data_IF_874855496219
#
_entry.id   IF_874855496219
#
_cell.length_a   1.000
_cell.length_b   1.000
_cell.length_c   1.000
_cell.angle_alpha   90.00
_cell.angle_beta   90.00
_cell.angle_gamma   90.00
#
_symmetry.space_group_name_H-M   'P 1'
#
loop_
_entity.id
_entity.type
_entity.pdbx_description
1 polymer ?
#
# COMPACT_ATOMS: atom_id res chain seq x y z
N UNK A 1 -15.81 -19.33 -18.87
CA UNK A 1 -15.73 -19.78 -17.52
C UNK A 1 -16.41 -19.31 -16.39
N UNK A 2 -16.80 -20.07 -15.23
CA UNK A 2 -17.08 -19.59 -14.29
C UNK A 2 -16.51 -17.73 -13.68
N UNK A 3 -15.60 -17.97 -13.35
CA UNK A 3 -14.78 -16.88 -12.81
C UNK A 3 -15.19 -15.93 -13.87
N UNK A 4 -15.47 -15.82 -15.12
CA UNK A 4 -15.28 -14.63 -15.72
C UNK A 4 -17.02 -13.89 -15.84
N UNK A 5 -17.78 -14.56 -14.81
CA UNK A 5 -18.90 -14.27 -14.46
C UNK A 5 -18.87 -13.25 -13.26
N UNK A 6 -17.63 -13.22 -12.84
CA UNK A 6 -17.64 -12.15 -11.25
C UNK A 6 -16.95 -11.28 -11.80
N UNK A 7 -17.56 -9.93 -10.93
CA UNK A 7 -17.36 -8.55 -11.18
C UNK A 7 -15.07 -8.61 -11.26
N UNK A 8 -15.13 -7.68 -11.93
CA UNK A 8 -13.01 -7.24 -11.77
C UNK A 8 -13.29 -6.13 -10.93
N UNK A 9 -12.36 -6.29 -9.89
CA UNK A 9 -11.95 -4.94 -8.83
C UNK A 9 -11.92 -3.79 -9.72
N UNK A 10 -11.59 -3.51 -10.81
CA UNK A 10 -11.23 -2.72 -11.71
C UNK A 10 -12.64 -2.26 -12.01
N UNK A 11 -13.85 -2.98 -12.25
CA UNK A 11 -15.06 -3.10 -12.61
C UNK A 11 -15.99 -2.30 -11.09
N UNK A 12 -15.24 -2.99 -9.96
CA UNK A 12 -15.93 -2.31 -8.82
C UNK A 12 -15.59 -1.31 -8.33
N UNK A 13 -13.83 -1.16 -8.57
CA UNK A 13 -13.42 0.12 -7.91
C UNK A 13 -12.62 1.15 -8.93
N UNK A 14 -13.46 1.92 -9.50
CA UNK A 14 -12.96 2.66 -11.05
C UNK A 14 -11.96 3.44 -10.67
N UNK A 15 -11.86 4.16 -9.59
CA UNK A 15 -11.00 5.03 -9.50
C UNK A 15 -9.61 4.21 -9.00
N UNK A 16 -8.77 4.20 -8.84
CA UNK A 16 -7.67 3.28 -9.02
C UNK A 16 -6.12 3.80 -9.83
N UNK A 17 -4.89 3.84 -9.59
CA UNK A 17 -3.71 3.98 -9.78
C UNK A 17 -3.06 2.85 -9.62
N UNK A 18 -2.02 2.98 -10.33
CA UNK A 18 -0.30 2.47 -9.53
C UNK A 18 0.11 3.17 -8.60
N UNK A 19 1.26 2.41 -7.76
CA UNK A 19 1.42 3.53 -6.74
C UNK A 19 2.67 4.24 -7.32
N UNK A 20 3.32 4.94 -6.19
CA UNK A 20 3.85 6.39 -6.32
C UNK A 20 5.47 5.61 -7.07
N UNK A 21 5.74 6.62 -8.12
CA UNK A 21 7.08 6.22 -8.63
C UNK A 21 8.61 7.20 -7.73
N UNK A 22 9.11 7.04 -7.14
CA UNK A 22 10.23 7.81 -7.13
C UNK A 22 11.13 8.16 -7.77
N UNK A 23 11.79 6.90 -8.36
CA UNK A 23 13.05 7.04 -9.41
C UNK A 23 14.33 7.47 -8.46
N UNK A 24 14.29 7.59 -7.08
CA UNK A 24 15.52 7.96 -6.43
C UNK A 24 15.18 7.67 -4.62
N UNK A 25 15.12 5.92 -4.46
CA UNK A 25 14.03 5.96 -3.01
C UNK A 25 15.50 6.37 -2.33
N UNK A 26 16.44 6.01 -1.91
CA UNK A 26 17.33 6.73 -1.07
C UNK A 26 17.43 8.22 -0.36
N UNK A 27 16.82 9.19 -1.56
CA UNK A 27 16.85 10.09 -1.16
C UNK A 27 15.46 10.76 -0.83
N UNK A 28 14.31 10.15 -1.71
CA UNK A 28 12.88 10.28 -1.19
C UNK A 28 12.25 9.35 -0.06
N UNK A 29 12.96 8.61 0.50
CA UNK A 29 12.02 7.63 1.56
C UNK A 29 12.91 7.41 2.40
N UNK A 30 12.60 8.23 3.84
CA UNK A 30 13.41 7.54 5.08
C UNK A 30 12.85 6.97 6.27
N UNK A 31 12.97 6.67 7.00
CA UNK A 31 12.92 5.66 8.50
C UNK A 31 12.13 7.08 9.23
N UNK A 32 12.23 8.06 9.43
CA UNK A 32 11.74 9.39 10.32
C UNK A 32 11.16 10.88 9.11
N UNK A 33 10.56 11.06 9.75
CA UNK A 33 10.07 12.32 9.22
C UNK A 33 10.68 13.94 9.62
N UNK A 34 12.04 13.66 10.31
CA UNK A 34 13.25 14.59 10.76
C UNK A 34 14.15 14.01 9.69
N UNK A 35 14.12 12.72 9.44
CA UNK A 35 14.93 12.51 8.18
C UNK A 35 14.97 12.81 7.12
N UNK A 36 13.51 13.05 6.57
CA UNK A 36 13.15 13.54 5.26
C UNK A 36 12.66 14.71 5.66
N UNK A 37 13.23 15.69 6.39
CA UNK A 37 12.88 17.23 6.41
C UNK A 37 13.77 17.73 6.31
N UNK A 38 15.75 17.25 7.08
CA UNK A 38 16.57 17.35 6.73
C UNK A 38 16.84 17.20 5.70
N UNK A 39 17.13 16.02 4.72
CA UNK A 39 17.20 16.06 3.15
C UNK A 39 16.56 16.80 2.73
N UNK A 40 15.23 17.46 2.44
CA UNK A 40 14.80 18.52 1.87
C UNK A 40 14.90 19.37 2.23
N UNK A 41 14.96 20.09 3.20
CA UNK A 41 15.88 21.56 3.00
C UNK A 41 16.88 21.18 2.49
N UNK A 42 18.25 20.72 2.93
CA UNK A 42 19.38 20.65 2.51
C UNK A 42 19.64 20.25 1.33
N UNK A 43 19.11 19.79 0.66
CA UNK A 43 18.69 19.20 -1.24
C UNK A 43 18.45 19.97 -1.84
N UNK A 44 17.23 21.06 -1.59
CA UNK A 44 16.78 22.54 -1.89
C UNK A 44 17.44 23.52 -1.48
N UNK A 45 18.61 23.40 -0.70
CA UNK A 45 19.89 24.74 -0.73
C UNK A 45 20.83 23.92 -1.65
N UNK A 46 21.47 23.41 -1.95
CA UNK A 46 22.65 22.38 -2.42
C UNK A 46 22.18 23.09 -3.96
N UNK A 47 24.03 23.68 -4.70
CA UNK A 47 23.48 23.78 -6.11
C UNK A 47 23.29 22.05 -6.36
N UNK A 48 23.04 21.80 -7.69
CA UNK A 48 22.61 21.17 -8.62
C UNK A 48 23.83 19.59 -8.53
N UNK A 49 25.02 20.28 -8.52
CA UNK A 49 26.41 18.93 -8.75
C UNK A 49 26.57 18.35 -7.30
N UNK A 50 26.58 19.79 -6.30
CA UNK A 50 26.77 19.15 -5.34
C UNK A 50 25.69 18.42 -4.88
N UNK A 51 24.53 18.30 -4.91
CA UNK A 51 23.55 17.90 -4.24
C UNK A 51 23.45 16.55 -5.10
N UNK A 52 23.98 16.11 -6.43
CA UNK A 52 24.33 15.13 -7.14
C UNK A 52 25.23 14.15 -6.54
N UNK A 53 26.71 14.83 -6.28
CA UNK A 53 27.34 14.28 -5.35
C UNK A 53 26.82 13.46 -4.33
N UNK A 54 26.78 14.72 -3.18
CA UNK A 54 26.46 14.47 -1.70
C UNK A 54 25.51 13.11 -1.87
N UNK A 55 24.29 13.23 -2.70
CA UNK A 55 23.11 11.69 -2.74
C UNK A 55 23.55 10.85 -3.43
N UNK A 56 24.53 11.28 -4.45
CA UNK A 56 25.14 10.06 -5.29
C UNK A 56 23.94 9.67 -6.34
N UNK A 57 23.44 10.60 -6.81
CA UNK A 57 22.20 10.48 -7.79
C UNK A 57 22.12 10.01 -9.11
N UNK A 58 23.64 10.28 -10.04
CA UNK A 58 23.79 9.46 -10.77
C UNK A 58 23.44 10.21 -11.88
N UNK A 59 23.31 9.93 -13.08
CA UNK A 59 23.02 10.67 -14.58
C UNK A 59 21.48 11.22 -14.30
N UNK A 60 21.13 12.69 -14.94
CA UNK A 60 19.33 12.79 -15.10
C UNK A 60 19.12 11.80 -16.14
N UNK A 61 17.78 11.71 -15.65
CA UNK A 61 16.76 10.70 -16.89
C UNK A 61 15.84 11.71 -17.37
N UNK A 62 14.76 10.72 -18.49
CA UNK A 62 14.08 11.74 -19.16
C UNK A 62 12.97 12.27 -18.13
N UNK A 63 12.26 11.72 -17.18
CA UNK A 63 11.42 11.67 -16.45
C UNK A 63 11.65 12.29 -14.53
N UNK A 64 12.75 12.34 -14.59
CA UNK A 64 13.85 12.49 -13.24
C UNK A 64 14.83 13.25 -13.41
N UNK A 65 14.88 15.07 -12.68
CA UNK A 65 16.06 15.61 -12.74
C UNK A 65 16.73 16.08 -11.26
N UNK A 66 17.50 16.53 -11.23
CA UNK A 66 17.85 17.06 -9.99
C UNK A 66 17.19 18.51 -9.75
N UNK A 67 17.49 18.93 -10.83
CA UNK A 67 17.17 20.65 -11.21
C UNK A 67 15.29 20.74 -10.85
N UNK A 68 14.87 19.90 -11.60
CA UNK A 68 13.26 19.72 -11.12
C UNK A 68 12.86 19.19 -9.98
N UNK A 69 13.71 18.02 -9.27
CA UNK A 69 13.07 18.02 -8.03
C UNK A 69 13.79 18.94 -6.81
N UNK A 70 14.84 19.61 -7.15
CA UNK A 70 14.83 20.98 -6.31
C UNK A 70 13.67 22.22 -6.48
N UNK A 71 13.58 22.42 -7.73
CA UNK A 71 12.58 23.07 -8.02
C UNK A 71 11.06 23.21 -7.53
N UNK A 72 10.44 21.71 -7.14
CA UNK A 72 9.58 21.45 -6.31
C UNK A 72 9.49 21.74 -5.53
N UNK A 73 10.51 21.32 -4.46
CA UNK A 73 10.37 21.47 -3.16
C UNK A 73 10.56 22.98 -2.88
N UNK A 74 11.17 23.99 -3.46
CA UNK A 74 11.51 25.18 -3.50
C UNK A 74 9.95 25.92 -3.78
N UNK A 75 9.27 25.45 -4.86
CA UNK A 75 8.11 25.96 -4.92
C UNK A 75 7.23 25.63 -4.04
N UNK A 76 6.97 24.23 -3.67
CA UNK A 76 5.98 23.85 -2.17
C UNK A 76 6.25 25.06 -0.80
N UNK A 77 7.03 26.12 -1.18
CA UNK A 77 7.23 27.02 -0.17
C UNK A 77 7.97 26.04 1.49
N UNK A 78 8.44 24.56 0.70
CA UNK A 78 9.11 24.12 2.25
C UNK A 78 8.57 23.62 2.94
N UNK A 79 7.05 23.48 2.55
CA UNK A 79 6.32 23.26 3.65
C UNK A 79 6.24 22.10 4.64
N UNK A 80 6.53 21.95 5.50
CA UNK A 80 6.79 20.68 6.67
C UNK A 80 5.66 19.54 6.36
N UNK A 81 4.92 19.97 6.32
CA UNK A 81 2.86 19.61 6.05
C UNK A 81 3.27 18.62 4.77
N UNK A 82 3.81 18.91 3.90
CA UNK A 82 4.08 17.77 2.83
C UNK A 82 5.05 16.79 3.46
N UNK A 83 5.36 16.53 4.32
CA UNK A 83 6.18 15.00 4.44
C UNK A 83 4.59 14.14 5.35
N UNK A 84 4.18 12.86 4.60
CA UNK A 84 3.84 11.96 4.76
C UNK A 84 4.22 10.31 4.68
N UNK A 85 3.45 9.48 5.41
CA UNK A 85 3.64 8.40 5.48
C UNK A 85 3.41 7.43 4.28
N UNK A 86 4.24 6.35 3.42
CA UNK A 86 4.62 5.83 2.98
C UNK A 86 4.77 4.51 3.01
N UNK A 87 4.27 3.79 2.63
CA UNK A 87 4.41 2.18 2.28
C UNK A 87 5.32 1.51 1.26
N UNK A 88 6.51 1.57 1.98
CA UNK A 88 7.46 1.04 1.22
C UNK A 88 7.53 0.10 0.46
N UNK A 89 7.81 -1.26 1.46
CA UNK A 89 6.90 -2.25 1.35
C UNK A 89 6.34 -3.12 2.68
N UNK A 90 5.43 -4.31 2.09
CA UNK A 90 4.69 -4.88 3.15
C UNK A 90 5.19 -4.33 4.77
N UNK A 91 4.32 -4.16 5.74
CA UNK A 91 4.91 -3.71 6.70
C UNK A 91 6.07 -3.05 6.86
N UNK A 92 6.02 -2.87 6.14
CA UNK A 92 7.37 -0.77 6.26
C UNK A 92 6.68 -0.37 5.80
N UNK A 93 6.52 0.79 6.96
CA UNK A 93 5.70 2.15 6.53
C UNK A 93 7.60 3.07 7.33
N UNK A 94 7.16 4.14 6.13
CA UNK A 94 8.23 4.75 6.10
C UNK A 94 7.92 6.22 5.30
N UNK A 95 8.79 7.48 5.46
CA UNK A 95 8.35 8.56 5.60
C UNK A 95 8.60 9.18 3.89
N UNK A 96 7.87 10.13 3.18
CA UNK A 96 8.61 10.74 2.19
C UNK A 96 7.87 13.01 2.63
N UNK A 97 8.26 13.25 1.01
CA UNK A 97 7.63 14.02 1.19
C UNK A 97 7.00 14.76 -0.13
N UNK A 98 5.70 14.46 -0.15
CA UNK A 98 4.83 14.81 -1.23
C UNK A 98 4.31 15.96 -1.41
N UNK A 99 4.50 16.22 -2.21
CA UNK A 99 4.58 17.69 -3.32
C UNK A 99 2.55 17.53 -4.07
N UNK A 100 2.50 16.18 -4.85
CA UNK A 100 1.99 16.06 -6.05
C UNK A 100 2.40 16.46 -7.61
N UNK A 101 3.30 17.13 -7.63
CA UNK A 101 4.02 17.48 -8.71
C UNK A 101 4.61 16.31 -9.56
N UNK A 102 4.27 16.12 -10.85
CA UNK A 102 4.81 15.01 -11.61
C UNK A 102 6.54 15.40 -11.77
N UNK A 103 7.29 14.69 -12.02
CA UNK A 103 8.68 15.11 -12.88
C UNK A 103 9.40 16.04 -11.64
N UNK A 104 8.98 15.94 -10.16
CA UNK A 104 9.35 16.92 -9.23
C UNK A 104 10.03 15.69 -8.26
N UNK A 105 10.52 15.93 -7.15
CA UNK A 105 11.33 15.33 -5.90
C UNK A 105 10.30 13.74 -6.02
N UNK A 106 8.95 13.72 -6.13
CA UNK A 106 8.92 12.42 -6.49
C UNK A 106 8.50 12.00 -8.03
N UNK A 107 8.98 11.41 -8.49
CA UNK A 107 8.47 10.99 -10.34
C UNK A 107 7.43 11.25 -10.18
N UNK A 108 6.61 9.98 -10.64
CA UNK A 108 5.19 9.70 -10.36
C UNK A 108 4.64 9.76 -9.27
N UNK A 109 3.59 11.12 -8.65
CA UNK A 109 2.96 10.99 -7.42
C UNK A 109 1.81 10.41 -7.64
N UNK A 110 1.15 10.50 -8.88
CA UNK A 110 -0.25 9.83 -9.21
C UNK A 110 -1.31 10.67 -8.25
N UNK A 111 -1.37 12.07 -8.45
CA UNK A 111 -2.21 13.17 -7.60
C UNK A 111 -3.44 12.45 -7.62
N UNK A 112 -4.06 11.89 -8.75
CA UNK A 112 -5.76 11.92 -9.41
C UNK A 112 -6.39 11.10 -8.26
N UNK A 113 -5.40 10.19 -7.51
CA UNK A 113 -5.79 8.90 -7.00
C UNK A 113 -4.98 9.04 -5.73
N UNK A 114 -3.74 9.41 -5.76
CA UNK A 114 -3.54 9.41 -4.25
C UNK A 114 -3.71 10.89 -2.84
N UNK A 115 -4.51 11.79 -3.53
CA UNK A 115 -5.53 12.69 -2.76
C UNK A 115 -6.24 11.96 -1.77
N UNK A 116 -6.63 10.84 -2.35
CA UNK A 116 -8.13 10.37 -1.12
C UNK A 116 -7.35 9.48 -0.34
N UNK A 117 -5.84 9.28 -0.15
CA UNK A 117 -5.05 8.90 0.63
C UNK A 117 -4.76 9.77 1.61
N UNK A 118 -3.50 10.51 1.03
CA UNK A 118 -2.58 10.66 1.75
C UNK A 118 -3.15 12.31 2.25
N UNK A 119 -4.21 12.62 2.63
CA UNK A 119 -4.99 14.29 2.93
C UNK A 119 -6.08 13.47 4.32
N UNK A 120 -6.10 12.32 4.28
CA UNK A 120 -7.41 11.61 5.10
C UNK A 120 -6.62 10.28 5.63
N UNK A 121 -7.94 10.09 6.69
CA UNK A 121 -7.99 8.56 7.13
C UNK A 121 -8.55 7.75 6.52
N UNK A 122 -8.42 7.40 5.20
CA UNK A 122 -8.65 6.42 4.15
C UNK A 122 -8.15 4.97 3.69
N UNK A 123 -8.45 4.12 4.05
CA UNK A 123 -7.95 2.92 3.61
C UNK A 123 -7.72 2.67 1.88
N UNK A 124 -6.57 1.57 1.68
CA UNK A 124 -6.92 1.55 0.23
C UNK A 124 -6.15 0.15 -0.09
N UNK A 125 -7.00 -0.74 -0.69
CA UNK A 125 -7.15 -1.75 -1.08
C UNK A 125 -5.62 -1.92 -2.27
N UNK A 126 -4.47 -2.99 -2.18
CA UNK A 126 -3.66 -3.13 -2.89
C UNK A 126 -4.09 -4.46 -3.72
N UNK A 127 -3.97 -4.24 -4.57
CA UNK A 127 -3.58 -5.52 -5.74
C UNK A 127 -2.26 -5.62 -7.02
N UNK A 128 -2.24 -6.39 -7.56
CA UNK A 128 -1.70 -6.66 -8.92
C UNK A 128 -2.38 -6.89 -9.90
N UNK A 129 -1.96 -6.39 -11.18
CA UNK A 129 -2.59 -7.04 -12.56
C UNK A 129 -2.63 -8.09 -12.59
N UNK A 130 -1.61 -8.85 -12.32
CA UNK A 130 -0.89 -10.15 -13.44
C UNK A 130 0.32 -10.27 -12.06
N UNK A 131 0.44 -11.78 -11.62
CA UNK A 131 1.46 -12.43 -11.12
C UNK A 131 2.70 -12.98 -11.58
N UNK A 132 3.92 -11.92 -11.83
CA UNK A 132 5.25 -12.80 -12.33
C UNK A 132 5.94 -13.91 -12.33
N UNK A 133 5.99 -14.16 -10.95
CA UNK A 133 6.19 -15.74 -10.62
C UNK A 133 5.80 -15.90 -9.26
N UNK A 134 5.60 -17.25 -8.84
CA UNK A 134 4.74 -18.03 -7.72
C UNK A 134 3.78 -17.81 -7.88
N UNK A 135 2.52 -17.93 -7.03
CA UNK A 135 1.10 -17.66 -6.56
C UNK A 135 0.61 -16.47 -6.17
N UNK A 136 -0.52 -16.16 -6.30
CA UNK A 136 -1.08 -14.89 -6.11
C UNK A 136 -1.35 -14.32 -4.34
N UNK A 137 -0.71 -14.01 -4.20
CA UNK A 137 -0.48 -13.44 -2.95
C UNK A 137 -0.42 -11.65 -2.40
N UNK A 138 -0.64 -11.07 -3.24
CA UNK A 138 -0.42 -10.05 -3.36
C UNK A 138 -1.59 -8.96 -3.07
N UNK A 139 -2.68 -9.03 -2.24
CA UNK A 139 -3.61 -8.16 -1.83
C UNK A 139 -3.24 -8.09 -0.52
N UNK A 140 -2.99 -6.78 -0.23
CA UNK A 140 -2.88 -6.23 0.96
C UNK A 140 -3.11 -4.94 1.07
N UNK A 141 -3.57 -4.54 2.15
CA UNK A 141 -4.37 -3.14 3.05
C UNK A 141 -3.25 -2.00 3.33
N UNK A 142 -3.24 -0.72 2.92
CA UNK A 142 -2.87 0.49 3.29
C UNK A 142 -3.75 1.45 3.96
N UNK A 143 -3.24 2.14 4.95
CA UNK A 143 -3.60 3.73 4.95
C UNK A 143 -2.90 4.81 4.73
N UNK A 144 -1.57 4.51 4.12
CA UNK A 144 -0.78 5.40 3.45
C UNK A 144 -0.95 5.07 2.01
N UNK A 145 -0.14 6.09 1.62
CA UNK A 145 -0.10 6.06 -0.04
C UNK A 145 1.33 4.91 -0.45
N UNK A 146 1.21 4.53 -1.15
CA UNK A 146 2.06 3.02 -1.66
C UNK A 146 3.26 3.36 -2.24
N UNK A 147 4.58 2.90 -2.18
CA UNK A 147 5.22 3.29 -3.58
C UNK A 147 5.04 1.67 -4.69
N UNK A 148 4.85 2.15 -5.62
CA UNK A 148 4.73 1.20 -6.52
C UNK A 148 5.20 -0.22 -6.85
N UNK A 149 5.56 -0.46 -6.28
CA UNK A 149 6.73 -1.62 -5.92
C UNK A 149 6.82 -2.49 -4.49
N UNK A 150 5.69 -1.98 -3.52
CA UNK A 150 4.88 -2.42 -2.14
C UNK A 150 5.37 -3.58 -2.46
N UNK A 151 4.54 -4.74 -3.57
CA UNK A 151 4.54 -5.94 -3.68
C UNK A 151 5.96 -6.45 -4.86
N UNK A 152 6.15 -7.92 -4.01
CA UNK A 152 7.61 -8.28 -4.64
C UNK A 152 7.08 -9.02 -6.04
N UNK A 153 7.21 -8.00 -6.90
CA UNK A 153 7.10 -8.91 -8.08
C UNK A 153 7.61 -7.99 -9.44
N UNK A 154 8.98 -8.81 -9.87
CA UNK A 154 9.86 -7.81 -10.41
C UNK A 154 9.26 -7.40 -11.63
N UNK A 155 8.30 -7.88 -11.99
CA UNK A 155 7.05 -7.64 -13.54
C UNK A 155 5.97 -6.74 -13.07
N UNK A 156 5.46 -6.94 -11.94
CA UNK A 156 4.07 -6.84 -11.28
C UNK A 156 4.18 -5.04 -10.12
N UNK A 157 4.01 -4.08 -10.81
CA UNK A 157 3.38 -2.70 -10.19
C UNK A 157 2.14 -3.16 -9.88
N UNK A 158 2.34 -2.57 -8.51
CA UNK A 158 0.73 -2.35 -7.46
C UNK A 158 0.17 -1.22 -8.21
N UNK A 159 -1.80 -2.26 -8.16
CA UNK A 159 -2.47 -1.03 -7.99
C UNK A 159 -3.49 -0.35 -6.70
N UNK A 160 -3.62 0.59 -6.96
CA UNK A 160 -4.18 1.02 -5.27
C UNK A 160 -5.71 1.51 -5.77
N UNK A 161 -6.44 1.10 -4.90
CA UNK A 161 -8.02 1.17 -5.01
C UNK A 161 -8.36 1.98 -3.77
N UNK A 162 -8.54 3.14 -3.62
CA UNK A 162 -8.72 3.93 -2.20
C UNK A 162 -10.43 3.46 -2.25
N UNK A 163 -10.52 3.25 -0.70
CA UNK A 163 -11.97 2.86 -0.34
C UNK A 163 -13.06 3.83 0.08
N UNK A 164 -13.00 5.31 0.14
CA UNK A 164 -13.33 6.36 -0.17
C UNK A 164 -12.65 7.32 -1.03
N UNK A 165 -13.51 8.06 -1.92
CA UNK A 165 -13.42 9.07 -3.15
C UNK A 165 -13.74 10.37 -2.28
N UNK A 166 -12.93 11.35 -2.48
CA UNK A 166 -12.88 12.93 -1.57
C UNK A 166 -13.36 13.62 -2.82
N UNK A 167 -14.38 14.71 -2.73
CA UNK A 167 -14.24 16.03 -3.29
C UNK A 167 -12.96 16.82 -3.71
N UNK A 168 -12.70 17.17 -4.49
CA UNK A 168 -11.27 17.73 -5.32
C UNK A 168 -11.74 19.09 -4.77
N UNK A 169 -10.77 19.62 -3.79
CA UNK A 169 -11.43 20.97 -3.40
C UNK A 169 -11.28 21.85 -3.63
N UNK A 170 -9.97 22.27 -5.16
CA UNK A 170 -9.84 22.59 -6.48
C UNK A 170 -10.59 23.04 -7.36
N UNK A 171 -11.57 22.37 -7.13
CA UNK A 171 -12.41 22.24 -7.69
C UNK A 171 -13.91 22.69 -7.48
N UNK A 172 -14.34 24.16 -8.17
CA UNK A 172 -15.70 24.90 -6.94
C UNK A 172 -16.85 24.01 -7.05
N UNK A 173 -17.07 22.83 -8.23
CA UNK A 173 -18.37 22.28 -8.05
C UNK A 173 -18.34 21.09 -7.32
N UNK A 174 -16.82 20.70 -6.81
CA UNK A 174 -16.81 19.54 -5.64
C UNK A 174 -17.04 19.79 -4.26
N UNK A 175 -16.47 21.13 -3.94
CA UNK A 175 -16.53 21.45 -2.95
C UNK A 175 -18.17 21.23 -1.41
N UNK A 176 -19.24 20.80 -2.34
CA UNK A 176 -20.03 20.91 -1.25
C UNK A 176 -20.41 19.36 -1.61
N UNK A 177 -19.85 18.46 -2.68
CA UNK A 177 -20.00 17.21 -1.85
C UNK A 177 -19.23 16.57 -1.08
N UNK A 178 -19.82 14.97 -0.40
CA UNK A 178 -19.63 14.60 0.92
C UNK A 178 -18.30 13.40 0.27
N UNK A 179 -17.44 12.74 0.66
CA UNK A 179 -16.39 11.50 0.71
C UNK A 179 -17.84 10.42 -0.05
N UNK A 180 -17.60 9.75 -0.80
CA UNK A 180 -18.31 8.97 -1.61
C UNK A 180 -17.78 7.39 -1.73
N UNK A 181 -18.09 6.03 -1.19
CA UNK A 181 -17.18 4.69 -1.14
C UNK A 181 -16.89 4.58 -2.72
N UNK A 182 -15.80 3.87 -3.54
CA UNK A 182 -15.43 3.86 -4.68
C UNK A 182 -15.50 2.37 -5.25
N UNK A 183 -17.13 2.20 -5.01
CA UNK A 183 -17.95 1.06 -5.57
C UNK A 183 -18.73 1.64 -6.47
N UNK A 184 -19.02 0.71 -7.96
CA UNK A 184 -19.53 0.91 -9.23
C UNK A 184 -21.07 0.82 -8.89
N UNK A 185 -22.10 1.66 -9.25
CA UNK A 185 -23.90 1.28 -9.07
C UNK A 185 -23.92 0.17 -9.29
N UNK A 186 -23.14 -0.97 -10.70
CA UNK A 186 -23.46 -2.09 -11.11
C UNK A 186 -23.32 -2.94 -10.10
N UNK A 187 -21.98 -2.95 -9.40
CA UNK A 187 -21.70 -4.01 -8.42
C UNK A 187 -22.61 -3.93 -7.32
N UNK A 188 -22.88 -2.50 -6.80
CA UNK A 188 -23.90 -2.10 -5.92
C UNK A 188 -24.78 -2.86 -6.06
N UNK A 189 -25.76 -2.56 -6.93
CA UNK A 189 -26.89 -3.28 -7.75
C UNK A 189 -26.86 -4.84 -7.59
N UNK A 190 -25.79 -5.39 -8.08
CA UNK A 190 -25.86 -6.95 -7.71
C UNK A 190 -25.64 -7.44 -6.56
N UNK A 191 -25.05 -6.44 -5.61
CA UNK A 191 -25.31 -7.14 -4.06
C UNK A 191 -26.63 -6.98 -3.58
N UNK A 192 -27.00 -5.90 -3.70
CA UNK A 192 -29.13 -5.74 -3.90
C UNK A 192 -29.63 -6.98 -4.20
N UNK A 193 -29.33 -7.27 -5.46
CA UNK A 193 -30.12 -8.19 -5.85
C UNK A 193 -30.12 -9.85 -5.43
N UNK A 194 -28.01 -10.08 -4.71
CA UNK A 194 -27.89 -11.26 -4.69
C UNK A 194 -28.59 -11.26 -2.65
N UNK A 195 -28.30 -9.71 -1.96
CA UNK A 195 -28.90 -10.14 -0.34
C UNK A 195 -30.13 -9.65 -0.25
N UNK A 196 -30.75 -9.32 -1.08
CA UNK A 196 -31.95 -8.52 -0.82
C UNK A 196 -32.03 -6.74 -0.11
N UNK A 197 -30.59 -6.61 -0.25
CA UNK A 197 -30.37 -5.18 0.79
C UNK A 197 -28.90 -4.50 -0.02
N UNK A 198 -28.50 -3.11 0.69
CA UNK A 198 -27.23 -2.93 0.38
C UNK A 198 -26.44 -2.45 1.54
N UNK A 199 -25.81 -3.66 1.70
CA UNK A 199 -24.36 -3.49 3.35
C UNK A 199 -24.13 -1.80 3.30
N UNK A 200 -23.79 -1.66 4.75
CA UNK A 200 -23.02 -0.34 4.36
C UNK A 200 -21.42 -0.83 4.02
N UNK A 201 -20.65 0.31 3.51
CA UNK A 201 -19.84 0.46 2.35
C UNK A 201 -18.57 -0.40 3.20
N UNK A 202 -18.22 -0.67 5.05
CA UNK A 202 -17.36 -1.40 4.99
C UNK A 202 -17.60 -2.69 5.29
N UNK A 203 -18.73 -2.92 4.97
CA UNK A 203 -18.69 -4.99 5.07
C UNK A 203 -18.78 -5.33 3.73
N UNK A 204 -19.18 -4.56 3.04
CA UNK A 204 -18.25 -4.69 1.01
C UNK A 204 -16.99 -4.65 1.32
N UNK A 205 -16.18 -4.04 1.49
CA UNK A 205 -15.22 -3.80 1.33
C UNK A 205 -14.50 -4.51 2.19
N UNK A 206 -14.34 -5.19 3.40
CA UNK A 206 -14.28 -6.32 4.32
C UNK A 206 -14.58 -7.60 3.59
N UNK A 207 -15.58 -7.89 3.37
CA UNK A 207 -16.07 -9.10 2.28
C UNK A 207 -14.99 -9.07 1.01
N UNK A 208 -14.97 -8.17 -0.04
CA UNK A 208 -13.44 -8.29 -0.86
C UNK A 208 -12.50 -8.51 -0.20
N UNK A 209 -11.73 -8.09 0.50
CA UNK A 209 -10.50 -8.50 1.41
C UNK A 209 -10.84 -9.83 2.08
N UNK A 210 -11.43 -10.57 2.54
CA UNK A 210 -11.73 -11.69 3.19
C UNK A 210 -11.95 -12.69 1.73
N UNK A 211 -12.39 -12.70 0.49
CA UNK A 211 -12.69 -13.71 -0.82
C UNK A 211 -10.96 -13.45 -1.29
N UNK A 212 -10.51 -12.21 -1.47
CA UNK A 212 -8.91 -12.33 -1.92
C UNK A 212 -8.15 -13.11 -1.33
N UNK A 213 -8.20 -13.72 0.35
CA UNK A 213 -7.36 -13.87 0.86
C UNK A 213 -7.71 -15.71 1.47
N UNK A 214 -9.17 -16.07 0.71
CA UNK A 214 -9.34 -17.53 1.28
C UNK A 214 -8.57 -18.10 0.10
N UNK A 215 -8.31 -19.08 0.48
CA UNK A 215 -7.37 -20.32 -0.12
C UNK A 215 -7.92 -20.63 -0.70
N UNK A 216 -9.37 -21.28 -0.74
CA UNK A 216 -9.98 -21.89 -1.61
C UNK A 216 -10.14 -21.09 -3.04
N UNK A 217 -10.59 -19.88 -2.63
CA UNK A 217 -10.75 -18.83 -3.75
C UNK A 217 -9.08 -18.83 -4.47
N UNK A 218 -8.05 -18.58 -4.24
CA UNK A 218 -6.58 -18.39 -4.54
C UNK A 218 -6.20 -19.93 -5.05
N UNK A 219 -6.58 -20.94 -4.28
CA UNK A 219 -6.28 -22.26 -5.15
C UNK A 219 -6.88 -22.73 -6.74
N UNK A 220 -8.25 -22.47 -6.39
CA UNK A 220 -9.42 -22.68 -7.53
C UNK A 220 -9.19 -21.52 -8.77
N UNK A 221 -9.02 -20.50 -8.69
CA UNK A 221 -8.41 -19.88 -9.64
C UNK A 221 -7.27 -19.33 -9.89
N UNK A 222 -6.41 -19.92 -9.49
CA UNK A 222 -5.35 -19.69 -9.60
C UNK A 222 -4.38 -19.18 -10.74
N UNK A 223 -4.90 -19.79 -12.11
CA UNK A 223 -4.44 -19.66 -13.10
C UNK A 223 -4.94 -18.30 -13.64
N UNK A 224 -5.88 -17.72 -13.34
CA UNK A 224 -6.84 -16.29 -13.84
C UNK A 224 -6.62 -15.36 -13.22
N UNK A 225 -5.58 -15.51 -11.63
CA UNK A 225 -5.24 -14.61 -11.07
C UNK A 225 -3.91 -14.22 -11.39
N UNK A 226 -2.99 -15.37 -12.24
CA UNK A 226 -1.74 -15.05 -12.76
C UNK A 226 -1.86 -13.63 -14.08
N UNK A 227 -2.65 -13.87 -14.75
CA UNK A 227 -2.93 -13.62 -15.73
C UNK A 227 -3.74 -11.82 -16.05
N UNK A 228 -4.42 -11.77 -14.72
CA UNK A 228 -5.35 -10.84 -15.11
C UNK A 228 -5.65 -10.73 -13.86
N UNK A 229 -6.71 -9.53 -13.06
CA UNK A 229 -6.92 -8.59 -11.67
C UNK A 229 -7.95 -9.93 -11.64
N UNK A 230 -7.89 -9.56 -10.15
CA UNK A 230 -9.16 -10.33 -9.01
C UNK A 230 -10.02 -10.07 -9.66
N UNK A 231 -10.82 -11.16 -9.69
CA UNK A 231 -12.40 -10.66 -10.00
C UNK A 231 -13.19 -11.30 -8.39
N UNK A 232 -14.40 -10.73 -7.59
CA UNK A 232 -14.78 -11.05 -6.74
C UNK A 232 -16.66 -11.86 -6.95
N UNK A 233 -16.21 -13.19 -6.56
CA UNK A 233 -17.45 -14.15 -6.44
C UNK A 233 -18.53 -13.41 -5.25
N UNK A 234 -19.87 -13.11 -5.89
CA UNK A 234 -20.62 -13.15 -4.57
C UNK A 234 -21.92 -14.20 -4.40
N UNK A 235 -21.53 -14.38 -2.60
CA UNK A 235 -22.36 -15.16 -2.24
C UNK A 235 -23.64 -14.37 -2.12
N UNK A 236 -25.07 -15.68 -2.32
CA UNK A 236 -26.90 -15.01 -2.08
C UNK A 236 -26.90 -15.64 -0.32
N UNK A 237 -26.19 -16.02 -0.04
CA UNK A 237 -26.00 -16.46 1.18
C UNK A 237 -25.56 -15.29 2.29
N UNK A 238 -26.97 -14.84 3.23
CA UNK A 238 -25.90 -13.29 3.87
C UNK A 238 -25.35 -13.72 5.02
N UNK A 239 -25.61 -14.61 5.56
CA UNK A 239 -25.11 -15.23 6.75
C UNK A 239 -23.89 -15.49 6.62
N UNK A 240 -23.24 -15.84 5.50
CA UNK A 240 -21.74 -16.26 4.50
C UNK A 240 -21.16 -15.02 4.43
N UNK A 241 -21.78 -14.07 3.29
CA UNK A 241 -21.68 -12.77 3.42
C UNK A 241 -20.95 -12.08 4.88
N UNK A 242 -21.87 -11.93 5.87
CA UNK A 242 -21.46 -11.23 7.11
C UNK A 242 -20.17 -11.88 7.66
N UNK A 243 -20.21 -13.10 7.70
CA UNK A 243 -18.93 -14.04 8.49
C UNK A 243 -17.91 -14.03 7.49
N UNK A 244 -17.96 -13.66 6.21
CA UNK A 244 -16.48 -13.28 5.59
C UNK A 244 -16.10 -12.30 5.89
N UNK A 245 -17.31 -11.09 5.93
CA UNK A 245 -17.12 -9.65 5.86
C UNK A 245 -15.97 -9.64 7.28
N UNK A 246 -16.91 -9.80 8.53
CA UNK A 246 -15.95 -9.54 9.97
C UNK A 246 -14.03 -10.95 9.56
N UNK A 247 -14.26 -12.05 8.79
CA UNK A 247 -13.30 -12.08 8.96
C UNK A 247 -12.14 -11.06 8.31
N UNK A 248 -12.96 -10.52 7.04
CA UNK A 248 -12.72 -9.83 6.24
C UNK A 248 -11.85 -8.25 7.08
N UNK A 249 -12.60 -7.96 7.99
CA UNK A 249 -12.35 -6.65 8.60
C UNK A 249 -11.07 -7.36 9.68
N UNK A 250 -10.95 -8.97 10.64
CA UNK A 250 -10.07 -9.07 11.22
C UNK A 250 -8.86 -9.17 10.73
N UNK A 251 -9.00 -9.15 9.26
CA UNK A 251 -7.14 -9.22 8.66
C UNK A 251 -6.73 -7.90 8.24
N UNK A 252 -7.98 -7.04 7.85
CA UNK A 252 -7.32 -5.77 7.82
C UNK A 252 -6.88 -5.11 8.96
N UNK A 253 -7.40 -5.13 10.19
CA UNK A 253 -7.14 -4.79 11.34
C UNK A 253 -5.75 -5.29 11.71
N UNK A 254 -5.94 -6.42 11.27
CA UNK A 254 -4.33 -7.84 11.74
C UNK A 254 -2.97 -6.58 10.32
N UNK A 255 -3.40 -6.43 9.48
CA UNK A 255 -2.39 -5.93 8.55
C UNK A 255 -2.15 -4.57 8.61
N UNK A 256 -3.40 -3.68 9.22
CA UNK A 256 -2.67 -2.32 9.60
C UNK A 256 -2.05 -2.48 10.55
N UNK A 257 -1.87 -3.14 11.39
CA UNK A 257 -1.22 -3.44 13.00
C UNK A 257 -1.73 -2.76 13.70
N UNK A 258 -2.91 -2.68 13.64
CA UNK A 258 -4.02 -2.06 14.25
C UNK A 258 -5.15 -2.89 15.76
N UNK A 259 -4.95 -4.36 15.36
CA UNK A 259 -5.53 -5.40 16.05
C UNK A 259 -5.50 -5.61 17.32
N UNK A 260 -5.97 -5.17 18.35
CA UNK A 260 -5.70 -5.93 19.90
C UNK A 260 -5.15 -7.35 19.75
N UNK A 261 -5.43 -8.24 18.96
CA UNK A 261 -4.70 -9.56 19.29
C UNK A 261 -3.33 -9.26 18.83
N UNK A 262 -2.52 -8.65 18.59
CA UNK A 262 -0.87 -8.10 18.80
C UNK A 262 -0.72 -7.81 19.97
N UNK A 263 -1.58 -7.19 20.95
CA UNK A 263 -1.20 -7.23 22.16
C UNK A 263 -0.28 -8.69 22.99
N UNK A 264 -1.21 -9.70 21.92
CA UNK A 264 -0.69 -11.06 23.09
C UNK A 264 0.38 -11.87 21.73
N UNK A 265 1.82 -11.27 22.03
CA UNK A 265 2.73 -12.34 21.02
C UNK A 265 2.97 -13.45 21.03
N UNK A 266 2.60 -14.63 20.44
CA UNK A 266 3.14 -15.76 20.93
C UNK A 266 4.60 -15.73 20.79
N UNK A 267 5.44 -14.77 20.39
CA UNK A 267 6.82 -15.02 19.99
C UNK A 267 7.19 -13.94 21.51
N UNK A 268 8.21 -14.55 21.77
CA UNK A 268 9.09 -13.39 23.16
C UNK A 268 10.74 -13.08 22.21
N UNK A 269 11.07 -11.99 22.39
CA UNK A 269 12.46 -11.24 22.16
C UNK A 269 13.12 -11.64 23.10
N UNK A 270 14.78 -12.17 22.34
CA UNK A 270 15.72 -12.21 22.97
C UNK A 270 16.61 -11.09 22.80
N UNK A 271 17.15 -10.30 23.36
CA UNK A 271 18.52 -9.59 23.12
C UNK A 271 19.81 -10.37 23.44
N UNK A 272 20.65 -10.26 22.29
CA UNK A 272 22.08 -10.15 22.66
C UNK A 272 23.06 -9.53 22.78
N UNK A 273 22.89 -8.32 22.59
CA UNK A 273 23.74 -6.88 22.20
C UNK A 273 23.28 -6.71 20.91
N UNK A 274 23.18 -7.00 19.92
CA UNK A 274 22.58 -6.52 18.55
C UNK A 274 21.84 -5.13 18.37
N UNK A 275 21.37 -4.89 19.47
CA UNK A 275 20.43 -3.42 19.22
C UNK A 275 19.34 -3.66 18.51
N UNK A 276 18.74 -4.75 18.19
CA UNK A 276 17.55 -4.92 17.38
C UNK A 276 17.60 -4.36 15.82
N UNK A 277 19.11 -4.46 15.69
CA UNK A 277 19.51 -4.35 14.06
C UNK A 277 19.59 -5.56 13.36
N UNK A 278 18.88 -5.61 11.84
CA UNK A 278 18.78 -6.53 11.24
C UNK A 278 20.23 -6.66 10.60
N UNK A 279 21.09 -7.57 10.62
CA UNK A 279 22.30 -8.04 9.89
C UNK A 279 22.17 -8.71 8.34
N UNK A 280 22.56 -8.43 7.38
CA UNK A 280 23.01 -8.53 6.36
C UNK A 280 23.19 -10.06 6.23
N UNK A 281 22.27 -11.05 5.61
CA UNK A 281 21.79 -12.42 5.53
C UNK A 281 21.02 -13.19 6.65
N UNK A 282 20.47 -12.36 7.10
CA UNK A 282 19.30 -12.22 8.13
C UNK A 282 17.62 -12.04 7.81
N UNK A 283 16.84 -12.06 8.02
CA UNK A 283 16.46 -12.77 9.29
C UNK A 283 16.67 -14.66 9.02
N UNK A 284 17.06 -15.56 9.77
CA UNK A 284 17.34 -16.84 9.64
C UNK A 284 16.62 -17.73 10.95
N UNK A 285 15.66 -18.87 10.40
CA UNK A 285 14.70 -19.64 11.35
C UNK A 285 15.80 -20.75 11.53
N UNK A 286 15.55 -21.24 12.88
CA UNK A 286 16.07 -22.33 13.60
C UNK A 286 15.81 -22.71 14.96
N UNK A 287 15.09 -24.28 14.71
CA UNK A 287 14.21 -24.60 15.71
C UNK A 287 13.42 -23.24 16.77
N UNK A 288 13.08 -23.59 15.93
CA UNK A 288 11.42 -22.43 16.51
C UNK A 288 11.90 -20.63 17.36
N UNK A 289 12.73 -20.60 16.59
CA UNK A 289 13.65 -18.92 16.72
C UNK A 289 13.71 -18.52 15.03
N UNK A 290 13.84 -16.96 15.60
CA UNK A 290 14.09 -16.11 13.80
C UNK A 290 15.55 -15.11 14.61
N UNK A 291 16.20 -15.56 14.01
CA UNK A 291 17.79 -14.63 14.58
C UNK A 291 18.30 -13.15 13.32
N UNK A 292 17.93 -12.43 13.67
CA UNK A 292 18.33 -11.43 13.39
C UNK A 292 19.34 -10.97 13.00
N UNK A 293 19.97 -10.92 13.83
CA UNK A 293 21.92 -10.80 13.47
C UNK A 293 22.68 -11.74 13.96
N UNK A 294 24.09 -11.19 13.55
CA UNK A 294 24.98 -11.94 14.11
C UNK A 294 25.65 -11.75 15.21
N UNK A 295 24.67 -11.15 16.04
CA UNK A 295 25.42 -10.94 17.66
C UNK A 295 24.40 -12.37 18.32
N UNK A 296 23.44 -12.78 17.47
CA UNK A 296 22.05 -13.63 17.74
C UNK A 296 20.73 -13.10 18.85
N UNK A 297 20.52 -11.72 18.53
CA UNK A 297 19.53 -11.50 18.48
C UNK A 297 18.47 -12.06 18.20
N UNK A 298 17.20 -12.50 18.84
CA UNK A 298 16.29 -13.47 18.24
C UNK A 298 14.77 -13.35 18.60
N UNK A 299 13.73 -13.56 17.71
CA UNK A 299 12.37 -14.14 18.36
C UNK A 299 12.62 -15.56 18.75
N UNK A 300 11.98 -16.28 20.12
CA UNK A 300 11.57 -17.36 20.01
C UNK A 300 10.24 -17.75 20.31
N UNK A 301 9.48 -19.08 19.98
CA UNK A 301 8.79 -19.03 19.87
C UNK A 301 8.17 -19.01 18.12
N UNK A 302 8.43 -19.30 17.46
CA UNK A 302 8.20 -19.08 16.06
C UNK A 302 7.95 -20.29 15.38
N UNK A 303 6.84 -20.44 15.22
CA UNK A 303 6.11 -21.51 14.39
C UNK A 303 6.70 -21.49 13.24
N UNK A 304 7.14 -23.39 12.63
CA UNK A 304 7.60 -23.35 11.15
C UNK A 304 7.18 -23.01 10.21
N UNK A 305 5.45 -23.08 10.33
CA UNK A 305 4.73 -22.49 8.95
C UNK A 305 4.96 -20.70 8.65
N UNK A 306 5.63 -19.95 9.84
CA UNK A 306 5.50 -18.72 9.40
C UNK A 306 6.45 -18.33 9.18
#
# INVERSE_FOLDING_TARGET
AEYEQYFKITDIMPVNSVGIVTARDKLTIQDSPEEVWNIVNDFAALDIEEAREKYNLGEDSRDWKVDFAQEDIKNSNLNKDKISPILYRPFDKKFTYYTGKSRGFICMPRPEVMKNIIHHNNLALITVRQVAEGIFNHTFITDSIPESRVTLSNKGICIVFPFYIYPDTSKPQELQQEKRPNFSEDFLKKIEINLGYIPIPETIFYYIYAIFHSPTYRSRYAEFLKIDFPRVPLTSNNELFCQLAEYGEELVALHLMKSPKLNNLITQYTENGGSQIVDAGHPKYTKGAVVINKKGDKFVGVPEQV
#
